data_IF_303576881018
#
_entry.id   IF_303576881018
#
_cell.length_a   1.000
_cell.length_b   1.000
_cell.length_c   1.000
_cell.angle_alpha   90.00
_cell.angle_beta   90.00
_cell.angle_gamma   90.00
#
_symmetry.space_group_name_H-M   'P 1'
#
loop_
_entity.id
_entity.type
_entity.pdbx_description
1 polymer ?
#
# COMPACT_ATOMS: atom_id res chain seq x y z
N UNK A 1 45.63 -35.45 27.79
CA UNK A 1 44.69 -34.00 27.45
C UNK A 1 45.27 -33.87 26.18
N UNK A 2 44.53 -34.05 25.39
CA UNK A 2 44.39 -34.07 24.25
C UNK A 2 44.17 -32.18 23.60
N UNK A 3 45.74 -31.67 23.69
CA UNK A 3 45.27 -30.12 22.91
C UNK A 3 44.79 -30.15 21.46
N UNK A 4 43.28 -30.43 21.41
CA UNK A 4 43.03 -30.01 20.22
C UNK A 4 43.30 -28.50 19.61
N UNK A 5 43.45 -28.19 18.40
CA UNK A 5 43.86 -26.80 18.00
C UNK A 5 42.65 -25.71 18.41
N UNK A 6 42.71 -24.97 18.58
CA UNK A 6 41.94 -23.75 19.24
C UNK A 6 40.63 -23.98 17.60
N UNK A 7 40.94 -23.72 16.36
CA UNK A 7 40.63 -23.75 15.31
C UNK A 7 39.82 -24.52 14.75
N UNK A 8 40.62 -25.81 15.17
CA UNK A 8 39.79 -27.43 14.64
C UNK A 8 38.60 -27.26 15.47
N UNK A 9 38.81 -26.94 16.88
CA UNK A 9 37.27 -27.03 17.64
C UNK A 9 36.50 -26.00 17.42
N UNK A 10 36.55 -25.11 16.90
CA UNK A 10 35.61 -23.55 16.84
C UNK A 10 35.23 -24.79 15.30
N UNK A 11 35.70 -24.59 14.17
CA UNK A 11 35.03 -25.86 13.29
C UNK A 11 34.37 -26.80 13.56
N UNK A 12 34.73 -27.65 13.82
CA UNK A 12 33.68 -28.69 15.02
C UNK A 12 32.54 -28.10 15.45
N UNK A 13 32.28 -27.33 16.29
CA UNK A 13 31.56 -26.30 16.95
C UNK A 13 30.51 -25.61 16.00
N UNK A 14 31.08 -25.17 15.23
CA UNK A 14 30.16 -24.49 14.28
C UNK A 14 29.41 -25.26 13.52
N UNK A 15 30.25 -26.61 12.63
CA UNK A 15 29.46 -27.97 11.96
C UNK A 15 28.17 -28.42 12.71
N UNK A 16 28.60 -28.23 14.31
CA UNK A 16 27.39 -28.98 15.15
C UNK A 16 26.34 -27.83 15.31
N UNK A 17 26.74 -26.53 15.72
CA UNK A 17 25.81 -25.91 15.60
C UNK A 17 24.88 -25.48 14.34
N UNK A 18 25.25 -25.66 13.12
CA UNK A 18 24.50 -25.46 11.84
C UNK A 18 23.61 -27.08 11.73
N UNK A 19 24.34 -27.84 12.11
CA UNK A 19 23.44 -29.41 11.89
C UNK A 19 22.74 -29.10 12.79
N UNK A 20 22.43 -29.05 14.11
CA UNK A 20 21.08 -28.68 15.12
C UNK A 20 20.40 -27.61 14.55
N UNK A 21 20.94 -26.92 14.03
CA UNK A 21 19.60 -25.56 13.90
C UNK A 21 19.14 -25.89 12.73
N UNK A 22 19.87 -26.53 10.95
CA UNK A 22 18.83 -27.35 10.34
C UNK A 22 17.90 -28.19 10.96
N UNK A 23 18.16 -28.97 11.76
CA UNK A 23 17.44 -30.18 11.91
C UNK A 23 15.77 -29.16 12.88
N UNK A 24 16.51 -28.35 13.84
CA UNK A 24 15.42 -27.69 14.06
C UNK A 24 14.39 -26.73 13.18
N UNK A 25 14.91 -26.04 12.24
CA UNK A 25 14.10 -26.05 10.82
C UNK A 25 14.07 -26.41 10.26
N UNK A 26 13.82 -27.54 9.87
CA UNK A 26 13.52 -28.87 8.99
C UNK A 26 12.06 -29.40 9.45
N UNK A 27 11.38 -29.25 10.83
CA UNK A 27 10.70 -29.90 11.19
C UNK A 27 9.66 -28.73 11.00
N UNK A 28 9.85 -27.58 10.37
CA UNK A 28 8.52 -26.68 9.86
C UNK A 28 8.76 -25.96 8.75
N UNK A 29 10.14 -25.53 8.24
CA UNK A 29 10.42 -24.77 7.13
C UNK A 29 10.99 -25.51 5.92
N UNK A 30 11.01 -25.12 4.53
CA UNK A 30 11.84 -25.49 3.62
C UNK A 30 13.07 -24.85 3.92
N UNK A 31 14.02 -25.55 4.04
CA UNK A 31 15.30 -24.71 4.30
C UNK A 31 16.54 -24.96 3.19
N UNK A 32 16.61 -23.91 2.94
CA UNK A 32 17.91 -23.86 1.26
C UNK A 32 19.29 -23.43 2.08
N UNK A 33 19.98 -24.14 2.17
CA UNK A 33 21.67 -23.93 2.62
C UNK A 33 22.47 -23.62 1.57
N UNK A 34 23.09 -21.92 1.73
CA UNK A 34 23.79 -21.18 0.82
C UNK A 34 25.61 -21.56 0.91
N UNK A 35 26.15 -22.25 -0.01
CA UNK A 35 27.25 -22.52 -0.21
C UNK A 35 28.22 -21.59 -0.04
N UNK A 36 28.08 -20.20 0.35
CA UNK A 36 29.09 -19.10 0.33
C UNK A 36 28.57 -18.22 1.08
N UNK A 37 29.16 -17.49 2.11
CA UNK A 37 29.26 -16.22 3.12
C UNK A 37 28.87 -14.83 2.23
N UNK A 38 27.77 -15.13 1.47
CA UNK A 38 27.21 -14.09 0.83
C UNK A 38 26.09 -13.17 1.54
N UNK A 39 26.63 -12.41 2.06
CA UNK A 39 25.41 -11.63 3.30
C UNK A 39 25.03 -12.24 4.64
N UNK A 40 25.74 -13.20 5.24
CA UNK A 40 25.93 -13.49 6.53
C UNK A 40 25.08 -14.19 6.96
N UNK A 41 24.33 -15.01 6.20
CA UNK A 41 22.88 -16.04 6.95
C UNK A 41 23.63 -17.37 6.49
N UNK A 42 23.09 -17.91 7.38
CA UNK A 42 23.94 -19.60 7.29
C UNK A 42 22.63 -20.44 6.52
N UNK A 43 21.30 -20.28 6.82
CA UNK A 43 20.33 -20.61 6.23
C UNK A 43 18.74 -19.75 5.81
N UNK A 44 18.51 -19.60 4.74
CA UNK A 44 17.09 -19.21 3.91
C UNK A 44 16.38 -19.84 4.29
N UNK A 45 14.74 -19.76 4.97
CA UNK A 45 13.89 -20.49 5.39
C UNK A 45 12.52 -19.95 5.00
N UNK A 46 11.51 -20.78 4.31
CA UNK A 46 10.35 -20.52 3.63
C UNK A 46 9.58 -21.58 4.53
N UNK A 47 8.06 -21.23 5.03
CA UNK A 47 6.96 -21.70 5.30
C UNK A 47 6.74 -22.95 4.29
N UNK A 48 6.33 -24.20 5.11
CA UNK A 48 5.73 -25.34 4.24
C UNK A 48 4.45 -24.77 3.89
N UNK A 49 4.26 -23.75 2.69
CA UNK A 49 2.70 -23.92 2.33
C UNK A 49 1.85 -25.11 1.70
N UNK A 50 1.41 -26.00 1.93
CA UNK A 50 1.04 -27.05 1.29
C UNK A 50 -0.24 -26.53 0.02
N UNK A 51 -1.18 -25.84 0.55
CA UNK A 51 -2.00 -25.11 0.13
C UNK A 51 -2.62 -24.02 -0.50
N UNK A 52 -1.23 -23.29 -0.80
CA UNK A 52 -1.17 -22.27 -1.85
C UNK A 52 -0.32 -22.29 -3.23
N UNK A 53 -0.97 -22.36 -4.06
CA UNK A 53 -0.49 -22.09 -5.58
C UNK A 53 0.96 -21.24 -5.50
N UNK A 54 2.13 -21.94 -6.22
CA UNK A 54 3.34 -20.91 -6.77
C UNK A 54 3.33 -20.01 -7.19
N UNK A 55 2.15 -19.88 -8.03
CA UNK A 55 1.30 -18.88 -9.03
C UNK A 55 0.53 -17.74 -8.07
N UNK A 56 0.21 -17.98 -6.73
CA UNK A 56 -0.61 -16.70 -5.96
C UNK A 56 0.32 -15.63 -5.94
N UNK A 57 -0.19 -14.57 -5.76
CA UNK A 57 0.31 -13.39 -6.06
C UNK A 57 0.83 -13.07 -4.93
N UNK A 58 0.79 -13.44 -3.84
CA UNK A 58 1.94 -13.36 -2.77
C UNK A 58 3.03 -14.52 -2.34
N UNK A 59 4.31 -14.26 -3.15
CA UNK A 59 5.32 -14.69 -3.37
C UNK A 59 5.90 -15.29 -1.49
N UNK A 60 5.90 -16.49 -1.44
CA UNK A 60 5.98 -16.83 -0.08
C UNK A 60 7.47 -16.49 0.24
N UNK A 61 7.17 -15.75 1.51
CA UNK A 61 8.34 -14.97 2.59
C UNK A 61 9.24 -15.75 3.05
N UNK A 62 10.34 -15.48 2.63
CA UNK A 62 11.61 -15.69 3.41
C UNK A 62 12.50 -15.76 4.44
N UNK A 63 12.63 -16.23 5.63
CA UNK A 63 13.36 -15.97 6.54
C UNK A 63 14.71 -15.87 6.40
N UNK A 64 15.79 -14.81 6.86
CA UNK A 64 17.18 -15.44 6.84
C UNK A 64 17.71 -15.75 8.85
N UNK A 65 18.43 -16.93 8.68
CA UNK A 65 18.92 -17.35 9.25
C UNK A 65 20.43 -17.49 10.30
N UNK A 66 21.04 -17.28 10.87
CA UNK A 66 22.10 -16.97 10.91
C UNK A 66 22.15 -18.12 12.61
N UNK A 67 23.18 -18.65 12.26
CA UNK A 67 24.07 -19.89 13.51
C UNK A 67 25.18 -19.23 14.27
N UNK A 68 25.45 -19.58 15.60
CA UNK A 68 26.50 -19.32 16.21
C UNK A 68 26.70 -20.10 17.28
N UNK A 69 28.16 -20.76 17.70
CA UNK A 69 28.31 -21.69 18.99
C UNK A 69 28.53 -21.36 19.78
N UNK A 70 28.72 -20.79 20.93
CA UNK A 70 29.22 -20.65 22.27
C UNK A 70 30.12 -21.53 22.66
N UNK A 71 31.32 -21.32 22.84
CA UNK A 71 31.74 -23.05 23.79
C UNK A 71 31.95 -22.40 25.05
N UNK A 72 32.16 -20.90 25.30
CA UNK A 72 32.52 -20.78 27.04
C UNK A 72 31.44 -19.34 27.01
N UNK A 73 31.52 -18.70 27.83
CA UNK A 73 31.09 -17.87 28.36
C UNK A 73 31.77 -16.25 28.10
N UNK A 74 33.05 -16.45 27.51
CA UNK A 74 34.08 -15.55 27.14
C UNK A 74 33.90 -15.80 25.48
N UNK A 75 32.98 -16.60 24.69
CA UNK A 75 33.01 -16.26 23.32
C UNK A 75 32.33 -15.26 23.30
N UNK A 76 32.44 -14.16 22.01
CA UNK A 76 31.81 -12.97 21.55
C UNK A 76 30.69 -13.23 20.14
N UNK A 77 30.00 -13.02 20.47
CA UNK A 77 29.26 -13.39 19.28
C UNK A 77 28.82 -12.11 18.63
N UNK A 78 29.19 -11.59 17.22
CA UNK A 78 29.69 -10.78 16.10
C UNK A 78 28.59 -10.41 14.98
N UNK A 79 27.81 -9.74 14.83
CA UNK A 79 26.61 -9.58 14.16
C UNK A 79 26.76 -8.20 12.86
N UNK A 80 27.03 -8.18 11.55
CA UNK A 80 26.98 -6.97 10.78
C UNK A 80 25.55 -6.29 11.14
N UNK A 81 25.57 -5.32 11.68
CA UNK A 81 24.53 -4.45 11.93
C UNK A 81 23.79 -4.30 10.89
N UNK A 82 23.84 -4.17 9.41
CA UNK A 82 23.70 -4.09 8.04
C UNK A 82 22.59 -5.62 7.66
N UNK A 83 22.67 -6.52 8.37
CA UNK A 83 22.18 -7.69 8.88
C UNK A 83 20.73 -7.51 9.34
N UNK A 84 20.53 -7.04 10.29
CA UNK A 84 20.00 -6.64 11.26
C UNK A 84 18.62 -5.57 11.20
N UNK A 85 19.27 -4.43 10.40
CA UNK A 85 18.49 -3.11 10.59
C UNK A 85 18.81 -2.31 9.26
N UNK A 86 17.63 -1.87 8.78
CA UNK A 86 17.84 -0.91 7.56
C UNK A 86 18.67 0.25 8.31
N UNK A 87 18.71 0.61 7.08
CA UNK A 87 19.76 2.49 7.13
C UNK A 87 19.00 3.26 8.21
N UNK A 88 17.96 3.51 8.85
CA UNK A 88 17.03 3.86 9.63
C UNK A 88 17.30 3.85 11.32
N UNK A 89 17.83 2.39 11.36
CA UNK A 89 18.24 1.62 12.32
C UNK A 89 16.71 0.98 12.62
N UNK A 90 15.55 0.53 11.51
CA UNK A 90 14.40 -0.35 11.64
C UNK A 90 14.90 -2.07 11.75
N UNK A 91 14.39 -2.86 12.92
CA UNK A 91 14.60 -4.14 12.58
C UNK A 91 14.06 -4.90 11.63
N UNK A 92 14.89 -5.91 10.56
CA UNK A 92 14.05 -6.47 10.07
C UNK A 92 13.19 -7.81 10.71
N UNK A 93 12.51 -8.26 10.38
CA UNK A 93 11.05 -9.14 11.09
C UNK A 93 11.51 -10.26 10.97
N UNK A 94 12.20 -10.76 9.54
CA UNK A 94 12.59 -11.64 8.76
C UNK A 94 14.25 -12.44 9.39
N UNK A 95 14.93 -11.76 9.84
CA UNK A 95 16.65 -12.06 10.59
C UNK A 95 16.42 -12.50 11.62
N UNK A 96 16.99 -13.72 12.20
CA UNK A 96 16.47 -14.47 13.51
C UNK A 96 18.22 -15.27 13.74
N UNK A 97 18.51 -14.96 14.83
CA UNK A 97 19.89 -15.70 15.21
C UNK A 97 19.44 -16.78 16.23
N UNK A 98 20.14 -18.07 15.61
CA UNK A 98 20.31 -19.18 16.55
C UNK A 98 21.31 -19.41 16.98
N UNK A 99 21.70 -19.47 18.35
CA UNK A 99 22.97 -19.74 19.28
C UNK A 99 23.00 -20.82 20.25
N UNK A 100 23.60 -21.55 19.62
CA UNK A 100 23.84 -23.36 20.49
C UNK A 100 24.77 -23.17 21.08
N UNK A 101 24.94 -23.76 22.54
CA UNK A 101 26.14 -24.15 23.45
C UNK A 101 25.78 -25.53 24.01
N UNK A 102 26.77 -26.35 24.19
CA UNK A 102 26.75 -27.40 25.10
C UNK A 102 27.41 -29.05 24.32
N UNK A 103 27.13 -29.57 24.86
CA UNK A 103 27.91 -30.79 23.89
C UNK A 103 26.46 -31.98 24.55
N UNK A 104 26.15 -32.71 23.65
CA UNK A 104 24.84 -33.94 23.80
C UNK A 104 23.95 -33.96 24.66
N UNK A 105 23.73 -33.81 26.24
CA UNK A 105 22.80 -33.83 26.88
C UNK A 105 23.09 -32.24 27.54
N UNK A 106 23.70 -31.58 27.53
CA UNK A 106 23.97 -30.39 28.09
C UNK A 106 23.63 -29.35 27.02
N UNK A 107 22.88 -29.98 25.73
CA UNK A 107 22.76 -29.09 24.87
C UNK A 107 21.80 -27.94 24.90
N UNK A 108 22.03 -26.67 25.00
CA UNK A 108 21.10 -25.60 24.55
C UNK A 108 20.76 -24.51 23.67
N UNK A 109 19.79 -24.29 23.58
CA UNK A 109 19.63 -23.65 22.33
C UNK A 109 18.48 -22.23 22.31
N UNK A 110 19.25 -21.27 21.96
CA UNK A 110 18.64 -19.88 22.09
C UNK A 110 18.21 -19.23 20.42
N UNK A 111 17.06 -18.77 20.93
CA UNK A 111 16.45 -17.62 19.36
C UNK A 111 16.38 -16.07 19.82
N UNK A 112 16.81 -15.64 18.89
CA UNK A 112 16.83 -13.94 19.02
C UNK A 112 16.22 -13.71 17.28
N UNK A 113 15.77 -12.42 17.51
CA UNK A 113 14.73 -11.56 16.56
C UNK A 113 16.04 -10.50 16.49
N UNK A 114 16.16 -9.96 15.20
CA UNK A 114 16.85 -8.78 14.95
C UNK A 114 16.42 -7.56 16.09
N UNK A 115 15.16 -7.75 16.31
CA UNK A 115 14.98 -6.53 17.39
C UNK A 115 15.24 -6.82 19.03
N UNK A 116 15.92 -8.01 19.21
CA UNK A 116 16.21 -8.50 20.52
C UNK A 116 18.00 -7.80 19.89
N UNK A 117 18.46 -8.47 19.31
CA UNK A 117 19.93 -8.21 18.65
C UNK A 117 19.95 -6.62 18.89
N UNK A 118 19.22 -5.86 18.18
CA UNK A 118 19.54 -4.07 18.41
C UNK A 118 19.87 -3.56 19.83
N UNK A 119 18.52 -4.50 20.32
CA UNK A 119 18.35 -3.91 21.73
C UNK A 119 19.45 -4.58 22.63
N UNK A 120 20.42 -5.34 22.87
CA UNK A 120 20.97 -6.29 23.57
C UNK A 120 22.67 -6.45 23.18
N UNK A 121 22.75 -6.07 22.27
CA UNK A 121 24.23 -5.84 21.47
C UNK A 121 24.91 -4.91 21.58
N UNK A 122 25.82 -4.01 21.60
CA UNK A 122 26.79 -3.24 21.94
C UNK A 122 27.57 -2.83 21.14
N UNK A 123 27.13 -1.77 20.18
CA UNK A 123 27.78 -1.44 18.70
C UNK A 123 29.09 -1.31 18.68
N UNK A 124 29.84 -1.50 17.89
CA UNK A 124 31.17 -1.46 17.66
C UNK A 124 31.67 -0.90 16.74
N UNK A 125 32.55 -0.01 15.95
CA UNK A 125 32.42 0.94 14.96
C UNK A 125 31.69 1.80 14.16
N UNK A 126 32.25 2.50 13.17
CA UNK A 126 31.67 3.76 12.63
C UNK A 126 31.05 3.61 11.41
N UNK A 127 30.15 4.07 10.65
CA UNK A 127 29.41 4.10 9.36
C UNK A 127 29.06 2.57 9.18
N UNK A 128 29.73 2.21 7.47
CA UNK A 128 29.42 1.13 6.69
C UNK A 128 30.05 -0.58 7.34
N UNK A 129 30.55 -0.52 8.55
CA UNK A 129 31.08 -1.93 9.27
C UNK A 129 30.95 -1.78 10.84
N UNK A 130 29.65 -1.13 11.06
CA UNK A 130 29.41 -1.41 11.94
C UNK A 130 28.50 -2.80 13.28
N UNK A 131 29.56 -3.18 13.44
CA UNK A 131 29.12 -4.41 14.07
C UNK A 131 28.53 -4.36 15.72
N UNK A 132 27.62 -5.07 15.36
CA UNK A 132 27.22 -5.12 17.31
C UNK A 132 27.64 -6.80 17.88
N UNK A 133 28.30 -6.52 18.89
CA UNK A 133 28.47 -7.76 19.35
C UNK A 133 28.16 -8.00 20.97
N UNK A 134 27.77 -9.11 21.25
CA UNK A 134 27.72 -9.39 22.71
C UNK A 134 28.58 -10.75 23.46
N UNK A 135 28.85 -10.78 24.69
CA UNK A 135 29.35 -11.70 25.30
C UNK A 135 28.88 -12.85 25.45
N UNK A 136 29.26 -14.25 24.95
CA UNK A 136 28.45 -15.64 24.98
C UNK A 136 27.42 -15.84 26.85
N UNK A 137 28.07 -15.41 27.22
CA UNK A 137 27.82 -15.21 29.23
C UNK A 137 26.54 -14.99 29.04
N UNK A 138 26.55 -13.48 28.71
CA UNK A 138 24.94 -12.84 28.24
C UNK A 138 23.87 -13.48 27.77
N UNK A 139 23.84 -14.54 26.85
CA UNK A 139 22.87 -15.24 26.16
C UNK A 139 22.78 -16.30 26.88
N UNK A 140 23.85 -16.68 27.69
CA UNK A 140 23.42 -18.13 28.49
C UNK A 140 22.65 -17.60 29.83
N UNK A 141 23.21 -16.77 30.43
CA UNK A 141 22.73 -16.35 32.01
C UNK A 141 20.92 -15.61 31.26
N UNK A 142 20.78 -15.21 29.84
CA UNK A 142 19.56 -14.73 30.02
C UNK A 142 18.45 -15.91 29.57
N UNK A 143 17.53 -16.03 30.67
CA UNK A 143 16.25 -16.77 29.99
C UNK A 143 15.17 -16.80 29.16
N UNK A 144 15.28 -15.07 28.81
CA UNK A 144 14.21 -14.88 27.63
C UNK A 144 14.63 -15.56 26.72
N UNK A 145 15.73 -15.84 25.92
CA UNK A 145 15.99 -16.44 24.61
C UNK A 145 16.30 -17.83 24.64
N UNK A 146 15.86 -18.39 25.96
CA UNK A 146 16.23 -19.68 25.67
C UNK A 146 15.16 -20.82 25.22
N UNK A 147 15.39 -21.82 24.07
CA UNK A 147 14.68 -22.35 23.70
C UNK A 147 13.80 -23.39 24.78
N UNK A 148 13.07 -23.46 25.70
CA UNK A 148 12.54 -24.27 26.25
C UNK A 148 11.73 -25.46 25.49
N UNK A 149 10.92 -24.94 24.82
CA UNK A 149 9.61 -25.51 23.62
C UNK A 149 9.51 -24.92 22.33
N UNK A 150 10.40 -25.79 21.43
CA UNK A 150 10.67 -25.99 20.02
C UNK A 150 9.31 -25.50 19.38
N UNK A 151 8.59 -25.71 19.77
CA UNK A 151 6.84 -25.66 18.87
C UNK A 151 6.79 -23.69 18.93
N UNK A 152 7.30 -23.19 20.32
CA UNK A 152 6.47 -21.84 20.68
C UNK A 152 7.59 -21.51 20.17
N UNK A 153 9.21 -21.60 20.12
CA UNK A 153 10.17 -20.82 18.76
C UNK A 153 10.06 -20.93 17.53
N UNK A 154 9.59 -22.43 17.08
CA UNK A 154 9.15 -22.30 15.22
C UNK A 154 7.88 -21.41 15.10
N UNK A 155 6.73 -21.58 15.98
CA UNK A 155 5.34 -20.28 16.02
C UNK A 155 5.88 -19.33 15.89
N UNK A 156 7.15 -18.63 17.18
CA UNK A 156 7.72 -16.92 16.53
C UNK A 156 8.25 -16.52 14.99
N UNK A 157 9.34 -17.68 15.04
CA UNK A 157 9.37 -17.48 13.43
C UNK A 157 8.51 -17.41 12.59
N UNK A 158 7.24 -18.33 12.40
CA UNK A 158 6.49 -17.92 11.53
C UNK A 158 5.55 -16.89 11.65
N UNK A 159 5.26 -16.42 13.14
CA UNK A 159 4.69 -15.47 13.08
C UNK A 159 5.32 -14.48 12.52
N UNK A 160 6.73 -14.32 12.78
CA UNK A 160 7.08 -12.74 12.21
C UNK A 160 7.54 -13.09 10.93
N UNK A 161 7.89 -14.12 10.10
CA UNK A 161 7.43 -14.43 8.41
C UNK A 161 6.02 -14.04 8.10
N UNK A 162 5.05 -13.99 8.87
CA UNK A 162 3.92 -13.63 8.85
C UNK A 162 3.50 -11.90 8.56
N UNK A 163 4.19 -11.70 9.77
CA UNK A 163 3.98 -10.11 9.62
C UNK A 163 5.21 -9.16 8.86
N UNK A 164 6.63 -9.98 8.37
CA UNK A 164 7.42 -9.16 7.74
C UNK A 164 6.62 -8.27 6.44
N UNK A 165 7.34 -7.08 6.26
CA UNK A 165 6.68 -6.94 5.23
C UNK A 165 7.52 -7.29 4.07
N UNK A 166 6.68 -7.35 2.69
CA UNK A 166 7.16 -7.59 1.50
C UNK A 166 7.97 -7.48 0.96
N UNK A 167 8.98 -6.17 0.98
CA UNK A 167 9.84 -5.20 0.54
C UNK A 167 11.03 -5.95 1.37
N UNK A 168 11.04 -5.64 2.48
CA UNK A 168 12.08 -6.40 3.37
C UNK A 168 12.80 -7.70 2.82
N UNK A 169 11.51 -9.04 2.64
CA UNK A 169 11.87 -10.01 2.46
C UNK A 169 12.24 -10.09 0.95
N UNK A 170 12.38 -9.41 0.09
CA UNK A 170 12.84 -9.70 -1.07
C UNK A 170 14.21 -8.86 -0.96
N UNK A 171 14.96 -8.23 -0.71
CA UNK A 171 16.07 -7.43 -0.60
C UNK A 171 17.16 -8.42 -0.10
N UNK A 172 16.82 -9.75 0.16
CA UNK A 172 17.59 -10.60 -0.10
C UNK A 172 17.63 -11.58 -1.17
N UNK A 173 16.64 -11.57 -2.20
CA UNK A 173 16.05 -12.37 -3.08
C UNK A 173 16.29 -12.00 -4.25
N UNK A 174 15.96 -10.40 -4.92
CA UNK A 174 16.01 -10.26 -5.99
C UNK A 174 14.95 -9.77 -7.15
N UNK A 175 13.95 -9.57 -7.13
CA UNK A 175 13.02 -9.61 -7.50
C UNK A 175 13.01 -9.42 -9.28
N UNK A 176 13.98 -9.14 -9.60
CA UNK A 176 14.91 -8.86 -11.01
C UNK A 176 16.11 -10.15 -10.89
N UNK A 177 16.13 -10.98 -11.39
CA UNK A 177 17.38 -11.27 -11.42
C UNK A 177 18.61 -10.40 -11.53
N UNK A 178 18.68 -10.07 -10.59
CA UNK A 178 20.28 -9.92 -9.91
C UNK A 178 21.25 -10.47 -10.32
N UNK A 179 22.20 -9.93 -12.07
CA UNK A 179 23.11 -10.16 -11.97
C UNK A 179 24.26 -9.82 -11.14
N UNK A 180 24.76 -10.77 -10.94
CA UNK A 180 26.09 -10.42 -9.60
C UNK A 180 27.03 -9.98 -10.69
N UNK A 181 27.17 -8.62 -10.37
CA UNK A 181 28.20 -7.58 -11.11
C UNK A 181 29.72 -8.46 -10.76
N UNK A 182 30.40 -8.21 -11.37
CA UNK A 182 32.15 -8.81 -11.26
C UNK A 182 32.82 -7.62 -12.01
N UNK A 183 33.99 -7.23 -11.97
CA UNK A 183 34.41 -6.79 -12.61
C UNK A 183 34.74 -7.39 -13.99
N UNK A 184 36.01 -8.75 -13.67
CA UNK A 184 35.65 -9.78 -14.57
C UNK A 184 34.77 -9.72 -15.42
N UNK A 185 33.26 -9.13 -15.62
CA UNK A 185 32.38 -9.40 -16.78
C UNK A 185 32.64 -8.36 -17.72
N UNK A 186 33.28 -8.43 -18.50
CA UNK A 186 33.98 -7.75 -19.48
C UNK A 186 35.35 -8.78 -20.35
N UNK A 187 35.32 -8.34 -21.85
CA UNK A 187 35.82 -9.04 -22.82
C UNK A 187 37.07 -9.33 -22.31
N UNK A 188 37.65 -9.94 -22.43
CA UNK A 188 39.15 -10.42 -22.36
C UNK A 188 40.19 -9.77 -23.34
N UNK A 189 39.86 -9.49 -24.68
CA UNK A 189 40.53 -8.29 -25.18
C UNK A 189 40.06 -6.67 -25.09
N UNK A 190 39.53 -6.74 -24.28
CA UNK A 190 39.86 -5.40 -23.29
C UNK A 190 40.15 -4.98 -22.61
N UNK A 191 40.96 -6.39 -21.80
CA UNK A 191 41.83 -6.16 -20.74
C UNK A 191 43.52 -6.23 -21.02
N UNK A 192 43.21 -6.26 -21.82
CA UNK A 192 45.03 -6.10 -23.03
C UNK A 192 45.47 -4.71 -22.90
N UNK A 193 46.85 -4.62 -22.31
CA UNK A 193 47.05 -3.75 -21.68
C UNK A 193 47.71 -3.08 -22.91
N UNK A 194 46.62 -2.35 -23.98
CA UNK A 194 46.77 -1.36 -25.27
C UNK A 194 46.06 -0.01 -24.35
N UNK A 195 47.03 1.09 -24.60
CA UNK A 195 46.36 2.22 -24.45
C UNK A 195 45.46 2.39 -25.56
N UNK A 196 44.18 2.87 -24.36
CA UNK A 196 43.37 3.42 -25.66
C UNK A 196 42.68 4.49 -25.49
N UNK A 197 43.30 5.65 -24.83
CA UNK A 197 43.22 7.16 -24.71
C UNK A 197 42.23 7.81 -24.12
N UNK A 198 41.42 6.68 -23.30
CA UNK A 198 40.20 7.08 -22.63
C UNK A 198 39.92 6.95 -21.15
N UNK A 199 39.90 5.83 -21.08
CA UNK A 199 39.55 5.37 -20.07
C UNK A 199 40.19 3.98 -19.26
N UNK A 200 40.01 3.46 -17.81
CA UNK A 200 39.89 1.89 -17.48
C UNK A 200 39.17 1.44 -17.87
N UNK A 201 38.99 0.55 -19.28
CA UNK A 201 37.24 0.30 -19.60
C UNK A 201 36.97 -0.84 -18.59
N UNK A 202 37.57 -1.76 -17.99
CA UNK A 202 37.09 -2.21 -16.70
C UNK A 202 36.15 -1.94 -15.61
N UNK A 203 37.23 -0.95 -14.67
CA UNK A 203 36.79 0.12 -13.99
C UNK A 203 35.23 0.78 -14.67
N UNK A 204 35.30 1.13 -15.60
CA UNK A 204 34.20 1.98 -16.12
C UNK A 204 33.10 1.72 -16.58
N UNK A 205 33.14 0.37 -16.92
CA UNK A 205 32.02 -0.64 -17.30
C UNK A 205 31.60 -0.95 -16.56
N UNK A 206 32.32 -1.55 -15.32
CA UNK A 206 31.27 -1.70 -13.96
C UNK A 206 30.77 -0.64 -13.42
N UNK A 207 31.34 0.25 -13.22
CA UNK A 207 30.66 1.59 -12.39
C UNK A 207 29.49 1.66 -13.32
N UNK A 208 29.44 1.70 -14.49
CA UNK A 208 28.22 1.70 -15.56
C UNK A 208 27.28 0.81 -15.37
N UNK A 209 27.10 -0.21 -15.02
CA UNK A 209 26.78 -1.47 -14.47
C UNK A 209 26.40 -1.84 -13.34
N UNK A 210 26.74 -1.10 -12.24
CA UNK A 210 26.29 -0.26 -11.34
C UNK A 210 25.13 0.65 -10.89
N UNK A 211 25.57 1.64 -11.56
CA UNK A 211 24.35 2.68 -11.99
C UNK A 211 23.49 2.36 -12.77
N UNK A 212 23.46 1.40 -13.75
CA UNK A 212 22.38 0.88 -14.45
C UNK A 212 21.12 -0.25 -13.09
N UNK A 213 22.43 -0.91 -12.60
CA UNK A 213 21.28 -1.92 -11.39
C UNK A 213 21.19 -1.02 -10.21
N UNK A 214 21.45 -0.08 -9.80
CA UNK A 214 20.61 1.34 -9.24
C UNK A 214 19.35 1.89 -9.62
N UNK A 215 19.00 2.27 -11.07
CA UNK A 215 17.91 2.56 -11.57
C UNK A 215 17.11 1.21 -11.44
N UNK A 216 17.43 -0.25 -11.44
CA UNK A 216 16.49 -1.32 -11.13
C UNK A 216 15.47 -1.10 -9.89
N UNK A 217 16.72 -0.75 -8.72
CA UNK A 217 15.97 -0.29 -7.56
C UNK A 217 15.13 0.82 -7.58
N UNK A 218 15.60 1.59 -8.12
CA UNK A 218 14.38 2.73 -8.38
C UNK A 218 12.92 2.34 -9.18
N UNK A 219 13.04 1.82 -10.26
CA UNK A 219 11.69 1.06 -10.69
C UNK A 219 11.16 0.23 -10.17
N UNK A 220 11.75 -0.31 -9.18
CA UNK A 220 11.24 -1.53 -8.05
C UNK A 220 10.13 -0.88 -7.14
N UNK A 221 10.66 0.35 -6.28
CA UNK A 221 10.17 1.70 -5.69
C UNK A 221 9.11 2.21 -6.12
N UNK A 222 9.36 2.60 -7.16
CA UNK A 222 7.96 3.50 -8.17
C UNK A 222 6.59 2.70 -8.39
N UNK A 223 7.13 0.61 -8.57
CA UNK A 223 6.33 0.41 -8.93
C UNK A 223 5.22 -0.34 -7.57
N UNK A 224 5.94 -0.40 -6.26
CA UNK A 224 5.78 -0.28 -4.85
C UNK A 224 4.82 1.09 -4.99
N UNK A 225 5.11 2.07 -4.87
CA UNK A 225 4.04 2.96 -4.63
C UNK A 225 2.78 3.15 -5.52
N UNK A 226 3.07 2.65 -7.04
CA UNK A 226 1.64 2.31 -7.88
C UNK A 226 0.75 1.61 -6.88
N UNK A 227 1.46 0.33 -6.60
CA UNK A 227 0.78 -0.63 -6.13
C UNK A 227 -0.03 -0.33 -5.04
N UNK A 228 0.40 0.65 -4.40
CA UNK A 228 -0.26 1.23 -2.97
C UNK A 228 -1.45 2.36 -3.47
N UNK A 229 -1.11 3.13 -4.36
CA UNK A 229 -1.90 4.04 -5.27
C UNK A 229 -3.52 3.04 -5.38
N UNK A 230 -3.14 1.76 -6.28
CA UNK A 230 -4.13 1.08 -6.66
C UNK A 230 -4.57 0.35 -5.69
N UNK A 231 -3.98 -0.14 -4.28
CA UNK A 231 -4.58 -0.85 -3.36
C UNK A 231 -5.64 0.09 -2.83
N UNK A 232 -4.87 1.45 -2.55
CA UNK A 232 -6.09 2.83 -1.48
C UNK A 232 -7.53 2.35 -2.19
N UNK A 233 -8.14 2.84 -0.71
CA UNK A 233 -9.36 2.64 -0.85
C UNK A 233 -10.12 3.95 -0.60
N UNK A 234 -9.14 5.23 -0.23
CA UNK A 234 -9.53 6.82 0.37
C UNK A 234 -8.54 7.63 -1.04
N UNK A 235 -9.62 7.91 -1.70
CA UNK A 235 -8.98 9.00 -2.96
C UNK A 235 -7.80 9.90 -2.53
N UNK A 236 -7.91 10.87 -1.22
CA UNK A 236 -7.26 11.53 -0.64
C UNK A 236 -5.82 11.25 -0.42
N UNK A 237 -5.96 10.39 0.33
CA UNK A 237 -4.63 9.40 0.73
C UNK A 237 -3.81 8.70 -0.80
N UNK A 238 -4.52 8.67 -1.76
CA UNK A 238 -4.11 8.26 -3.04
C UNK A 238 -3.45 9.18 -3.77
N UNK A 239 -3.74 10.20 -3.32
CA UNK A 239 -3.69 11.54 -4.55
C UNK A 239 -2.18 12.35 -3.27
N UNK A 240 -2.36 11.84 -2.10
CA UNK A 240 -1.07 12.51 -1.15
C UNK A 240 0.22 11.75 -1.90
N UNK A 241 0.06 10.38 -1.14
CA UNK A 241 1.04 9.15 -1.45
C UNK A 241 1.22 9.30 -3.30
N UNK A 242 0.56 9.83 -4.07
CA UNK A 242 1.61 10.31 -5.67
C UNK A 242 2.12 11.63 -5.61
N UNK A 243 1.95 12.37 -5.34
CA UNK A 243 2.13 13.88 -5.04
C UNK A 243 3.91 13.67 -4.39
N UNK A 244 3.82 13.11 -3.01
CA UNK A 244 4.51 13.19 -2.18
C UNK A 244 5.75 11.99 -2.01
N UNK A 245 5.26 10.85 -3.20
CA UNK A 245 6.00 9.60 -2.96
C UNK A 245 6.15 9.05 -5.01
N UNK A 246 5.50 9.41 -5.44
CA UNK A 246 5.46 9.06 -7.18
C UNK A 246 5.89 10.36 -8.16
N UNK A 247 5.93 11.63 -7.74
CA UNK A 247 6.00 12.53 -8.46
C UNK A 247 7.92 12.25 -8.43
N UNK A 248 8.58 12.58 -7.88
CA UNK A 248 9.72 12.21 -7.30
C UNK A 248 10.45 11.63 -8.80
N UNK A 249 9.74 10.60 -9.67
CA UNK A 249 10.21 9.68 -10.42
C UNK A 249 9.59 9.69 -11.72
N UNK A 250 8.66 10.86 -11.92
CA UNK A 250 8.29 11.76 -12.93
C UNK A 250 9.11 12.53 -13.50
N UNK A 251 9.78 13.25 -12.62
CA UNK A 251 11.02 14.18 -13.60
C UNK A 251 12.54 13.75 -13.09
N UNK A 252 12.94 12.91 -12.86
CA UNK A 252 14.05 12.88 -12.25
C UNK A 252 15.37 12.30 -13.64
N UNK A 253 16.31 12.82 -13.60
CA UNK A 253 17.16 12.56 -15.03
C UNK A 253 18.06 11.65 -14.58
N UNK A 254 17.46 10.20 -14.10
CA UNK A 254 17.92 8.78 -14.25
C UNK A 254 16.79 8.01 -14.83
N UNK A 255 15.53 8.50 -14.45
CA UNK A 255 14.65 7.65 -15.31
C UNK A 255 13.11 8.89 -15.00
N UNK A 256 12.55 8.64 -16.12
CA UNK A 256 11.17 9.66 -16.24
C UNK A 256 9.98 8.90 -16.70
N UNK A 257 8.76 8.56 -15.86
CA UNK A 257 7.55 7.75 -16.51
C UNK A 257 6.79 8.80 -17.20
N UNK A 258 6.28 8.51 -18.19
CA UNK A 258 4.56 9.70 -18.33
C UNK A 258 3.58 8.86 -17.64
N UNK A 259 2.84 9.97 -16.56
CA UNK A 259 1.61 9.57 -15.81
C UNK A 259 0.41 10.39 -16.20
N UNK A 260 -0.58 9.76 -16.90
CA UNK A 260 -1.42 10.32 -16.79
C UNK A 260 -2.88 10.03 -15.86
N UNK A 261 -2.49 10.43 -14.31
CA UNK A 261 -3.60 9.88 -13.73
C UNK A 261 -3.11 11.31 -12.37
N UNK A 262 -4.65 11.70 -11.73
CA UNK A 262 -4.54 12.51 -10.70
C UNK A 262 -4.32 13.59 -11.31
N UNK A 263 -4.08 14.21 -12.87
CA UNK A 263 -4.31 15.64 -12.71
C UNK A 263 -5.30 16.75 -12.71
N UNK A 264 -5.70 16.32 -12.09
CA UNK A 264 -7.72 16.85 -11.83
C UNK A 264 -7.40 17.43 -10.59
N UNK A 265 -7.02 18.38 -10.51
CA UNK A 265 -7.41 19.27 -8.85
C UNK A 265 -8.81 19.79 -8.23
N UNK A 266 -9.88 19.10 -9.51
CA UNK A 266 -10.99 19.84 -9.25
C UNK A 266 -11.67 18.58 -8.71
N UNK A 267 -11.27 17.65 -8.72
CA UNK A 267 -11.64 15.82 -8.26
C UNK A 267 -11.29 16.37 -7.04
N UNK A 268 -10.14 16.40 -6.09
CA UNK A 268 -9.33 16.34 -5.31
C UNK A 268 -10.52 17.45 -4.44
N UNK A 269 -9.81 18.46 -5.19
CA UNK A 269 -11.49 19.40 -4.22
C UNK A 269 -12.99 19.26 -3.95
N UNK A 270 -13.12 18.03 -4.81
CA UNK A 270 -14.57 17.93 -4.60
C UNK A 270 -14.81 16.78 -3.59
N UNK A 271 -13.41 15.76 -3.77
CA UNK A 271 -13.60 15.07 -2.28
C UNK A 271 -13.58 15.19 -1.29
N UNK A 272 -12.47 16.95 -1.04
CA UNK A 272 -12.49 17.22 0.33
C UNK A 272 -13.70 17.96 0.33
N UNK A 273 -14.45 18.30 -0.39
CA UNK A 273 -15.73 18.86 -0.03
C UNK A 273 -17.19 17.90 0.25
N UNK A 274 -17.16 16.86 -0.53
CA UNK A 274 -17.62 15.89 0.25
C UNK A 274 -17.64 15.75 1.08
N UNK A 275 -16.28 14.59 1.82
CA UNK A 275 -16.26 14.77 3.60
C UNK A 275 -16.60 15.63 4.25
N UNK A 276 -16.19 17.31 3.98
CA UNK A 276 -16.77 18.45 4.80
C UNK A 276 -18.09 18.04 5.02
N UNK A 277 -18.83 17.94 3.82
CA UNK A 277 -20.26 18.17 4.28
C UNK A 277 -21.15 16.89 5.06
N UNK A 278 -20.49 16.08 4.60
CA UNK A 278 -21.14 14.48 5.53
C UNK A 278 -20.62 14.98 6.74
N UNK A 279 -19.58 15.14 7.25
CA UNK A 279 -19.06 15.52 8.71
C UNK A 279 -19.88 16.42 9.20
N UNK A 280 -20.00 17.42 8.66
CA UNK A 280 -21.05 18.71 9.16
C UNK A 280 -22.66 18.07 9.72
N UNK A 281 -22.88 17.14 8.01
CA UNK A 281 -24.76 16.76 8.68
C UNK A 281 -24.31 15.52 10.05
N UNK A 282 -23.01 14.57 9.66
CA UNK A 282 -22.76 14.01 11.01
C UNK A 282 -22.96 14.24 12.36
N UNK A 283 -22.20 15.70 12.46
CA UNK A 283 -22.69 17.03 13.78
C UNK A 283 -23.71 16.95 14.08
N UNK A 284 -24.81 17.01 13.22
CA UNK A 284 -25.80 17.47 13.37
C UNK A 284 -26.50 15.84 13.87
N UNK A 285 -26.13 14.97 13.76
CA UNK A 285 -26.72 13.77 13.73
C UNK A 285 -28.08 13.58 12.57
N UNK A 286 -27.72 14.32 11.48
CA UNK A 286 -28.62 14.39 10.24
C UNK A 286 -28.38 13.21 8.94
N UNK A 287 -27.33 12.91 8.98
CA UNK A 287 -27.04 12.17 8.16
C UNK A 287 -27.94 11.37 7.64
N UNK A 288 -28.70 9.78 8.30
CA UNK A 288 -29.37 8.98 7.79
C UNK A 288 -30.48 10.02 7.31
N UNK A 289 -31.18 10.87 7.76
CA UNK A 289 -32.44 11.53 7.57
C UNK A 289 -32.06 12.27 6.62
N UNK A 290 -31.16 13.42 5.91
CA UNK A 290 -30.83 13.80 4.82
C UNK A 290 -30.50 12.64 3.62
N UNK A 291 -30.02 11.85 3.98
CA UNK A 291 -29.74 10.18 2.56
C UNK A 291 -31.19 9.71 2.09
N UNK A 292 -32.11 9.56 3.44
CA UNK A 292 -33.48 9.66 3.25
C UNK A 292 -34.18 10.43 2.41
N UNK A 293 -34.37 11.60 2.72
CA UNK A 293 -34.83 13.02 2.16
C UNK A 293 -34.22 12.64 0.86
N UNK A 294 -33.23 12.71 0.20
CA UNK A 294 -32.48 12.66 -0.77
C UNK A 294 -33.12 11.64 -1.86
N UNK A 295 -33.55 9.89 -1.13
CA UNK A 295 -33.52 8.84 -2.05
C UNK A 295 -35.18 9.06 -2.07
N UNK A 296 -36.18 9.46 -1.25
CA UNK A 296 -37.85 9.53 -1.19
C UNK A 296 -37.68 10.71 -2.23
N UNK A 297 -37.31 11.68 -1.88
CA UNK A 297 -37.17 12.89 -2.92
C UNK A 297 -37.49 12.75 -4.91
N UNK A 298 -36.32 11.84 -5.05
CA UNK A 298 -35.20 11.30 -6.10
C UNK A 298 -36.92 10.03 -6.72
N UNK A 299 -36.97 9.08 -5.75
CA UNK A 299 -38.25 8.45 -5.96
C UNK A 299 -40.01 8.52 -6.90
N UNK A 300 -40.03 10.01 -5.73
CA UNK A 300 -41.02 10.92 -5.94
C UNK A 300 -40.78 11.52 -7.31
N UNK A 301 -40.08 11.54 -7.39
CA UNK A 301 -39.58 12.48 -8.28
C UNK A 301 -40.35 11.87 -9.79
N UNK A 302 -38.92 10.34 -10.11
CA UNK A 302 -39.43 9.67 -11.02
C UNK A 302 -40.72 9.19 -10.86
N UNK A 303 -41.12 8.73 -10.14
CA UNK A 303 -42.85 7.93 -9.68
C UNK A 303 -44.04 9.37 -10.46
N UNK A 304 -43.61 10.34 -10.93
CA UNK A 304 -44.29 11.81 -11.06
C UNK A 304 -44.12 11.97 -12.74
N UNK A 305 -43.04 12.34 -12.74
CA UNK A 305 -41.93 12.63 -14.14
C UNK A 305 -42.49 11.73 -15.51
N UNK A 306 -42.72 9.95 -14.66
CA UNK A 306 -42.83 9.27 -15.77
C UNK A 306 -43.77 9.42 -16.31
N UNK A 307 -45.44 9.60 -15.39
CA UNK A 307 -46.30 9.88 -15.95
C UNK A 307 -46.70 11.32 -16.60
N UNK A 308 -45.94 12.23 -16.73
CA UNK A 308 -46.13 13.52 -17.47
C UNK A 308 -45.83 13.39 -18.73
N UNK A 309 -46.50 14.28 -20.08
CA UNK A 309 -46.23 14.15 -20.91
C UNK A 309 -45.36 15.58 -20.84
N UNK A 310 -44.08 15.90 -21.54
CA UNK A 310 -43.23 17.14 -21.90
C UNK A 310 -42.67 17.53 -23.26
N UNK A 311 -43.14 18.68 -23.37
CA UNK A 311 -42.56 19.29 -24.87
C UNK A 311 -41.26 20.16 -24.47
N UNK A 312 -40.59 20.55 -25.71
CA UNK A 312 -39.73 21.31 -25.58
C UNK A 312 -39.43 22.59 -25.09
N UNK A 313 -41.06 23.40 -24.81
CA UNK A 313 -41.02 24.58 -23.71
C UNK A 313 -41.41 24.28 -22.31
N UNK A 314 -42.10 23.25 -22.02
CA UNK A 314 -42.25 22.34 -20.78
C UNK A 314 -41.64 22.92 -19.66
N UNK A 315 -41.87 23.62 -18.91
CA UNK A 315 -41.65 23.71 -17.72
C UNK A 315 -42.15 23.52 -16.51
N UNK A 316 -41.41 23.14 -15.43
CA UNK A 316 -42.31 22.14 -14.27
C UNK A 316 -41.90 23.37 -12.92
N UNK A 317 -42.65 23.58 -12.23
CA UNK A 317 -42.54 23.71 -10.97
C UNK A 317 -42.83 22.68 -9.93
N UNK A 318 -41.82 21.97 -9.02
CA UNK A 318 -41.29 21.25 -8.07
C UNK A 318 -41.96 21.95 -7.15
N UNK A 319 -42.54 21.49 -5.90
CA UNK A 319 -42.73 22.09 -4.65
C UNK A 319 -42.47 20.90 -3.58
N UNK A 320 -41.18 21.07 -2.54
CA UNK A 320 -41.06 19.79 -1.93
C UNK A 320 -41.14 20.49 -0.66
N UNK A 321 -41.79 19.43 0.17
CA UNK A 321 -42.34 20.07 1.51
C UNK A 321 -42.01 19.00 2.86
N UNK A 322 -41.29 19.00 3.87
CA UNK A 322 -40.75 18.01 4.69
C UNK A 322 -40.53 18.91 5.97
N UNK A 323 -40.40 17.69 6.85
CA UNK A 323 -40.77 18.06 8.55
C UNK A 323 -39.17 19.24 8.69
N UNK A 324 -38.95 20.20 8.79
CA UNK A 324 -37.49 20.67 9.22
C UNK A 324 -36.69 19.91 10.36
N UNK A 325 -37.30 20.08 11.59
CA UNK A 325 -36.34 18.61 12.34
C UNK A 325 -36.16 18.20 12.20
N UNK A 326 -36.90 16.99 11.78
CA UNK A 326 -36.33 15.41 11.35
C UNK A 326 -35.58 15.56 9.57
N UNK A 327 -36.46 15.95 8.93
CA UNK A 327 -36.05 15.65 7.45
C UNK A 327 -37.07 14.59 7.02
N UNK A 328 -38.16 14.04 7.25
CA UNK A 328 -38.73 12.90 6.87
C UNK A 328 -39.87 13.78 6.41
N UNK A 329 -41.07 12.41 6.14
CA UNK A 329 -42.55 12.79 5.57
C UNK A 329 -42.62 13.68 4.14
N UNK A 330 -41.76 14.01 3.33
CA UNK A 330 -41.55 14.56 2.22
C UNK A 330 -42.80 13.95 1.13
N UNK A 331 -43.25 15.26 1.02
CA UNK A 331 -44.02 15.56 -0.29
C UNK A 331 -43.95 16.01 -1.34
N UNK A 332 -44.02 15.76 -2.67
CA UNK A 332 -43.00 16.69 -3.49
C UNK A 332 -44.32 16.54 -5.00
N UNK A 333 -44.73 17.86 -5.14
CA UNK A 333 -45.64 18.33 -6.23
C UNK A 333 -45.19 18.85 -7.60
N UNK A 334 -45.42 18.53 -8.44
CA UNK A 334 -44.87 18.85 -9.71
C UNK A 334 -46.39 19.19 -11.15
N UNK A 335 -46.06 20.80 -10.95
CA UNK A 335 -47.01 21.51 -11.79
C UNK A 335 -46.61 21.85 -12.96
N UNK A 336 -46.85 21.81 -14.41
CA UNK A 336 -46.53 22.83 -15.37
C UNK A 336 -46.86 24.07 -15.65
N UNK A 337 -46.20 24.86 -15.67
CA UNK A 337 -45.82 26.32 -15.73
C UNK A 337 -45.59 26.90 -17.06
N UNK A 338 -46.45 28.02 -17.02
CA UNK A 338 -45.75 29.09 -18.29
C UNK A 338 -45.15 30.22 -17.89
N UNK A 339 -43.92 29.91 -17.49
CA UNK A 339 -42.81 31.06 -16.72
C UNK A 339 -41.53 31.73 -18.01
N UNK A 340 -41.69 33.01 -17.68
CA UNK A 340 -40.91 33.74 -18.17
C UNK A 340 -39.62 34.33 -17.69
N UNK A 341 -39.05 32.91 -17.08
CA UNK A 341 -37.87 33.26 -16.55
C UNK A 341 -36.22 32.50 -16.66
N UNK A 342 -35.09 33.36 -16.30
CA UNK A 342 -33.76 32.79 -16.48
C UNK A 342 -33.50 31.54 -16.68
N UNK A 343 -31.83 31.16 -16.53
CA UNK A 343 -31.20 29.74 -16.51
C UNK A 343 -31.95 28.64 -15.49
N UNK A 344 -32.16 27.88 -15.73
CA UNK A 344 -32.77 26.78 -15.15
C UNK A 344 -31.52 25.44 -15.13
N UNK A 345 -31.73 24.76 -13.59
CA UNK A 345 -32.50 24.98 -12.84
C UNK A 345 -32.64 26.14 -11.44
N UNK A 346 -33.97 27.04 -11.67
CA UNK A 346 -33.73 27.97 -10.69
C UNK A 346 -34.64 27.69 -9.58
N UNK A 347 -33.95 27.90 -8.57
CA UNK A 347 -34.80 28.24 -6.67
C UNK A 347 -35.26 28.97 -6.83
N UNK A 348 -37.12 29.49 -6.51
CA UNK A 348 -37.66 30.26 -6.71
C UNK A 348 -37.71 30.76 -5.00
N UNK A 349 -37.61 29.40 -4.25
CA UNK A 349 -37.96 29.99 -2.67
C UNK A 349 -37.41 28.77 -1.71
N UNK A 350 -36.39 28.95 -0.85
CA UNK A 350 -35.85 27.90 -0.15
C UNK A 350 -35.93 28.27 1.45
N UNK A 351 -36.58 27.42 2.62
CA UNK A 351 -36.91 27.60 3.46
C UNK A 351 -36.73 25.99 3.91
N UNK A 352 -36.16 25.96 5.71
CA UNK A 352 -36.34 24.69 5.98
C UNK A 352 -37.76 23.90 5.65
N UNK A 353 -37.46 23.12 5.59
CA UNK A 353 -39.14 22.19 5.25
C UNK A 353 -39.57 22.35 3.88
N UNK A 354 -39.41 23.34 3.47
CA UNK A 354 -39.60 23.86 2.08
C UNK A 354 -39.11 24.06 0.54
N UNK A 355 -38.96 23.64 -0.04
CA UNK A 355 -38.37 24.04 -1.21
C UNK A 355 -39.29 24.54 -3.09
N UNK A 356 -39.14 25.00 -3.69
CA UNK A 356 -39.73 25.37 -4.52
C UNK A 356 -38.92 25.47 -5.90
N UNK A 357 -39.05 24.86 -6.95
CA UNK A 357 -37.58 24.77 -7.71
C UNK A 357 -38.19 24.62 -9.39
N UNK A 358 -37.96 25.54 -10.19
CA UNK A 358 -38.02 25.11 -11.32
C UNK A 358 -37.38 24.85 -12.26
N UNK A 359 -38.17 23.76 -13.28
CA UNK A 359 -36.63 22.78 -14.13
C UNK A 359 -37.29 22.92 -15.53
N UNK A 360 -36.18 22.82 -16.40
CA UNK A 360 -36.69 22.74 -17.61
C UNK A 360 -36.39 21.32 -18.51
N UNK A 361 -37.11 19.90 -17.82
CA UNK A 361 -36.98 19.08 -17.95
C UNK A 361 -36.68 18.08 -19.64
N UNK A 362 -37.32 18.93 -20.66
CA UNK A 362 -36.80 18.12 -22.17
C UNK A 362 -35.55 18.17 -22.05
N UNK A 363 -34.45 18.51 -21.56
CA UNK A 363 -33.19 18.12 -21.48
C UNK A 363 -33.11 17.01 -21.16
N UNK A 364 -33.72 16.53 -19.89
CA UNK A 364 -33.44 15.18 -19.45
C UNK A 364 -33.38 13.78 -20.57
N UNK A 365 -34.54 14.25 -21.54
CA UNK A 365 -35.33 13.24 -22.45
C UNK A 365 -34.55 13.02 -23.98
N UNK A 366 -33.47 14.07 -24.08
CA UNK A 366 -32.69 13.82 -25.32
C UNK A 366 -31.69 12.80 -25.19
N UNK A 367 -31.53 12.23 -26.07
CA UNK A 367 -30.86 11.41 -26.28
C UNK A 367 -29.24 12.44 -26.52
N UNK A 368 -28.62 11.55 -25.57
CA UNK A 368 -27.46 12.62 -25.74
C UNK A 368 -26.39 11.19 -26.69
N UNK A 369 -25.82 11.73 -28.12
CA UNK A 369 -25.39 11.11 -29.00
C UNK A 369 -23.94 11.80 -28.45
N UNK A 370 -23.77 11.55 -27.43
CA UNK A 370 -21.99 11.35 -27.39
C UNK A 370 -21.20 10.29 -26.89
N UNK A 371 -20.31 9.90 -27.66
CA UNK A 371 -19.36 8.44 -27.92
C UNK A 371 -19.90 7.19 -26.95
N UNK A 372 -20.26 6.62 -28.58
CA UNK A 372 -19.84 5.05 -28.30
C UNK A 372 -19.41 5.19 -30.19
N UNK A 373 -18.15 5.15 -30.68
CA UNK A 373 -17.60 4.25 -31.52
C UNK A 373 -17.43 2.91 -31.41
N UNK A 374 -17.99 2.58 -30.04
CA UNK A 374 -18.33 1.01 -29.31
C UNK A 374 -19.62 0.58 -29.30
N UNK A 375 -20.02 -0.37 -30.73
CA UNK A 375 -20.81 -1.29 -30.91
C UNK A 375 -22.56 -0.08 -31.21
N UNK A 376 -22.86 -0.54 -32.38
CA UNK A 376 -24.21 -0.23 -32.87
C UNK A 376 -25.54 -1.24 -32.03
N UNK A 377 -25.73 -0.67 -30.88
CA UNK A 377 -26.77 -0.91 -29.79
C UNK A 377 -27.77 0.28 -29.54
N UNK A 378 -28.41 0.62 -30.81
CA UNK A 378 -29.25 1.67 -30.15
C UNK A 378 -30.26 0.93 -28.83
N UNK A 379 -29.50 1.02 -28.07
CA UNK A 379 -30.36 0.49 -26.50
C UNK A 379 -31.65 1.39 -26.28
N UNK A 380 -32.75 1.82 -26.70
CA UNK A 380 -33.34 2.11 -26.24
C UNK A 380 -34.32 2.50 -25.17
N UNK A 381 -34.14 3.25 -24.38
CA UNK A 381 -34.56 3.53 -22.55
C UNK A 381 -35.86 3.83 -22.65
N UNK A 382 -36.45 3.19 -21.50
CA UNK A 382 -38.06 3.68 -21.27
C UNK A 382 -37.64 5.03 -20.40
N UNK A 383 -39.12 5.67 -20.63
CA UNK A 383 -38.35 7.14 -19.66
C UNK A 383 -38.54 7.31 -18.58
N UNK A 384 -38.43 5.80 -17.53
CA UNK A 384 -38.01 5.50 -16.33
C UNK A 384 -36.90 5.65 -16.06
N UNK A 385 -35.92 4.48 -17.13
CA UNK A 385 -34.35 4.14 -17.35
C UNK A 385 -33.85 5.65 -17.19
N UNK A 386 -34.48 6.56 -18.22
CA UNK A 386 -33.67 7.71 -18.76
C UNK A 386 -33.62 8.65 -17.26
N UNK A 387 -34.66 9.02 -16.69
CA UNK A 387 -34.86 9.33 -15.53
C UNK A 387 -33.87 9.21 -14.03
N UNK A 388 -33.86 7.81 -14.43
CA UNK A 388 -32.86 7.01 -13.41
C UNK A 388 -31.35 7.66 -13.61
N UNK A 389 -30.58 7.59 -14.84
CA UNK A 389 -29.77 7.86 -15.49
C UNK A 389 -29.30 9.26 -14.88
N UNK A 390 -30.13 10.13 -15.34
CA UNK A 390 -30.28 11.30 -15.22
C UNK A 390 -30.41 12.14 -14.17
N UNK A 391 -31.17 11.73 -12.81
CA UNK A 391 -31.43 11.61 -11.67
C UNK A 391 -30.48 13.25 -11.01
N UNK A 392 -29.33 12.82 -11.05
CA UNK A 392 -28.26 14.46 -10.86
C UNK A 392 -29.26 15.38 -11.20
N UNK A 393 -29.68 15.70 -12.44
CA UNK A 393 -30.10 17.29 -12.97
C UNK A 393 -31.10 17.69 -12.46
N UNK A 394 -32.08 16.74 -11.97
CA UNK A 394 -33.28 17.34 -10.52
C UNK A 394 -32.70 17.41 -9.26
N UNK A 395 -31.91 16.10 -8.78
CA UNK A 395 -31.70 16.28 -7.30
C UNK A 395 -30.66 17.14 -6.56
N UNK A 396 -29.77 17.67 -8.14
CA UNK A 396 -28.84 18.56 -7.43
C UNK A 396 -29.20 20.03 -6.86
N UNK A 397 -29.98 20.63 -7.81
CA UNK A 397 -30.61 21.96 -7.22
C UNK A 397 -31.35 21.53 -5.76
N UNK A 398 -32.20 20.46 -5.93
CA UNK A 398 -33.07 20.63 -4.32
C UNK A 398 -31.90 20.44 -3.28
N UNK A 399 -30.97 19.00 -3.75
CA UNK A 399 -30.02 19.02 -2.70
C UNK A 399 -29.00 20.65 -2.06
N UNK A 400 -28.97 21.08 -3.34
CA UNK A 400 -28.02 22.34 -2.81
C UNK A 400 -28.69 23.64 -1.83
N UNK A 401 -29.87 23.34 -2.63
CA UNK A 401 -30.72 24.80 -1.13
C UNK A 401 -31.50 23.45 -0.16
N UNK A 402 -31.53 22.59 0.00
CA UNK A 402 -31.14 22.40 1.43
C UNK A 402 -30.47 22.47 2.22
N UNK A 403 -29.23 22.07 2.02
CA UNK A 403 -27.29 21.96 2.44
C UNK A 403 -26.93 23.77 3.37
N UNK A 404 -27.75 24.74 1.69
CA UNK A 404 -27.62 25.78 2.29
C UNK A 404 -28.04 26.11 3.59
N UNK A 405 -29.23 25.21 4.02
CA UNK A 405 -30.12 25.81 4.83
C UNK A 405 -29.56 24.96 6.05
N UNK A 406 -29.03 23.66 5.90
CA UNK A 406 -28.84 22.72 6.92
C UNK A 406 -27.59 22.90 7.25
N UNK A 407 -26.53 23.04 6.50
CA UNK A 407 -24.75 23.17 6.90
C UNK A 407 -24.08 24.44 6.92
N UNK A 408 -24.81 25.82 5.71
CA UNK A 408 -23.99 26.60 5.31
C UNK A 408 -23.67 27.11 3.77
N UNK A 409 -23.79 28.24 3.39
CA UNK A 409 -23.65 28.34 2.19
C UNK A 409 -22.51 28.13 1.82
N UNK A 410 -21.23 28.41 2.39
CA UNK A 410 -19.73 27.84 2.13
C UNK A 410 -19.59 26.53 1.85
N UNK A 411 -20.59 25.54 2.62
CA UNK A 411 -19.82 24.24 2.48
C UNK A 411 -20.58 23.42 1.36
N UNK A 412 -21.07 24.50 0.91
CA UNK A 412 -22.14 23.76 -0.60
C UNK A 412 -21.28 23.61 -2.06
N UNK A 413 -21.14 22.44 -2.48
CA UNK A 413 -20.65 22.22 -3.26
C UNK A 413 -20.57 23.09 -4.75
N UNK A 414 -19.15 23.77 -5.41
CA UNK A 414 -18.66 24.66 -5.67
C UNK A 414 -19.45 24.26 -7.76
N UNK A 415 -19.14 22.98 -7.66
CA UNK A 415 -19.93 22.49 -9.56
C UNK A 415 -21.12 22.36 -9.00
N UNK A 416 -21.91 22.70 -7.87
CA UNK A 416 -23.73 22.33 -8.18
C UNK A 416 -24.12 23.55 -8.90
N UNK A 417 -23.52 24.45 -8.46
CA UNK A 417 -23.94 26.13 -9.40
C UNK A 417 -23.47 25.70 -10.81
N UNK A 418 -22.65 25.27 -11.54
CA UNK A 418 -22.34 24.81 -13.22
C UNK A 418 -23.61 24.82 -13.93
N UNK A 419 -24.13 25.28 -14.58
CA UNK A 419 -24.95 24.66 -15.82
C UNK A 419 -24.62 23.72 -16.60
#
# INVERSE_FOLDING_TARGET
MNNKQPWLSAMENGVLGEARAKALLLERFWVLERSVDIQGADYLIQRKLTETNFMDKEAPKLGVVQVKFIQSGDTYISIKKSYVCDQYGEPYNEFFLLVFSGSEDEAQSYLLSAKDIINEFYTKGEDENCILKVAGKNIIESTNYKITNKCSALNAIEYALKESSFRDNRRFLGSTSYIKLAPEQIDQDLLLPLDNGYADFQKEFYENKKNLQHTLFCIEDAVEVINKILACTDPEEAFDIYEDKLTEYVWNDNLSFSIDCFNDEDFLIAIKNHKERLIALRDKGLENNFLHLMYRYKKSMIVKLSKMEFTKESKIKVVASYCSESLEDISVNITVIEDEGHAYPFVKKSELGYQEIIYKPYSWFQVCSYNTKIANIEKTYTKTEMLEKRHWQYCRAFQVAVEKLLIGEELVSPWMNRD
#
